data_IF_715456726875
#
_entry.id   IF_715456726875
#
_cell.length_a   1.000
_cell.length_b   1.000
_cell.length_c   1.000
_cell.angle_alpha   90.00
_cell.angle_beta   90.00
_cell.angle_gamma   90.00
#
_symmetry.space_group_name_H-M   'P 1'
#
loop_
_entity.id
_entity.type
_entity.pdbx_description
1 polymer ?
#
# COMPACT_ATOMS: atom_id res chain seq x y z
N UNK A 1 -29.37 -13.46 -49.51
CA UNK A 1 -29.22 -14.11 -48.12
C UNK A 1 -27.52 -14.57 -47.62
N UNK A 2 -27.29 -14.01 -46.17
CA UNK A 2 -26.01 -14.08 -45.92
C UNK A 2 -25.83 -15.40 -44.85
N UNK A 3 -25.23 -16.77 -45.45
CA UNK A 3 -25.12 -17.92 -45.27
C UNK A 3 -24.10 -17.38 -43.64
N UNK A 4 -24.56 -17.27 -42.47
CA UNK A 4 -23.89 -17.11 -41.63
C UNK A 4 -23.21 -18.24 -40.58
N UNK A 5 -21.41 -17.97 -41.31
CA UNK A 5 -20.74 -19.11 -41.08
C UNK A 5 -20.54 -19.49 -39.33
N UNK A 6 -20.92 -20.38 -38.81
CA UNK A 6 -21.32 -21.66 -37.38
C UNK A 6 -20.13 -21.33 -37.00
N UNK A 7 -18.70 -21.32 -37.90
CA UNK A 7 -17.71 -21.26 -37.47
C UNK A 7 -16.80 -19.94 -37.30
N UNK A 8 -17.45 -19.10 -37.75
CA UNK A 8 -17.00 -17.51 -37.47
C UNK A 8 -17.64 -17.13 -35.92
N UNK A 9 -19.06 -17.46 -35.84
CA UNK A 9 -19.67 -17.04 -34.55
C UNK A 9 -19.16 -17.92 -33.62
N UNK A 10 -19.09 -19.43 -33.63
CA UNK A 10 -18.09 -19.74 -32.54
C UNK A 10 -16.89 -19.57 -32.01
N UNK A 11 -16.04 -18.98 -33.00
CA UNK A 11 -15.00 -18.43 -32.84
C UNK A 11 -14.99 -16.79 -31.99
N UNK A 12 -15.59 -16.17 -32.55
CA UNK A 12 -15.93 -15.07 -31.88
C UNK A 12 -16.41 -15.52 -30.31
N UNK A 13 -17.35 -16.27 -30.02
CA UNK A 13 -17.62 -16.59 -28.76
C UNK A 13 -17.42 -17.11 -27.49
N UNK A 14 -15.87 -17.82 -28.81
CA UNK A 14 -14.49 -18.33 -27.93
C UNK A 14 -13.64 -17.28 -27.79
N UNK A 15 -13.42 -16.40 -28.43
CA UNK A 15 -12.81 -15.11 -27.99
C UNK A 15 -13.35 -14.38 -26.93
N UNK A 16 -14.62 -14.06 -26.89
CA UNK A 16 -15.38 -13.24 -26.26
C UNK A 16 -15.36 -13.88 -24.31
N UNK A 17 -15.56 -15.24 -24.17
CA UNK A 17 -15.28 -15.88 -22.92
C UNK A 17 -14.21 -15.97 -22.52
N UNK A 18 -12.89 -15.68 -23.41
CA UNK A 18 -11.19 -16.04 -23.08
C UNK A 18 -11.36 -14.62 -22.65
N UNK A 19 -11.58 -13.50 -23.38
CA UNK A 19 -11.37 -12.22 -23.20
C UNK A 19 -12.24 -11.84 -21.34
N UNK A 20 -13.33 -12.19 -21.30
CA UNK A 20 -13.59 -12.10 -20.17
C UNK A 20 -13.35 -13.26 -18.48
N UNK A 21 -12.75 -14.11 -19.01
CA UNK A 21 -11.89 -15.09 -18.15
C UNK A 21 -10.50 -14.61 -17.90
N UNK A 22 -9.96 -13.85 -18.72
CA UNK A 22 -8.84 -13.02 -18.67
C UNK A 22 -8.73 -12.33 -18.32
N UNK A 23 -9.98 -11.19 -18.34
CA UNK A 23 -10.25 -9.48 -17.17
C UNK A 23 -10.74 -9.97 -15.61
N UNK A 24 -11.35 -10.74 -15.82
CA UNK A 24 -11.79 -11.53 -14.61
C UNK A 24 -10.80 -12.14 -13.34
N UNK A 25 -9.79 -13.17 -14.40
CA UNK A 25 -8.70 -13.07 -13.61
C UNK A 25 -7.31 -12.20 -13.05
N UNK A 26 -7.73 -11.29 -14.25
CA UNK A 26 -7.03 -9.91 -13.48
C UNK A 26 -7.08 -8.83 -12.62
N UNK A 27 -8.62 -9.04 -12.79
CA UNK A 27 -9.17 -8.19 -11.53
C UNK A 27 -8.99 -8.94 -10.20
N UNK A 28 -9.15 -10.33 -10.14
CA UNK A 28 -9.28 -11.00 -8.80
C UNK A 28 -7.76 -10.75 -8.64
N UNK A 29 -6.89 -10.66 -9.15
CA UNK A 29 -5.27 -10.65 -9.26
C UNK A 29 -4.70 -9.11 -8.59
N UNK A 30 -5.61 -8.22 -9.17
CA UNK A 30 -5.31 -7.15 -8.36
C UNK A 30 -6.02 -6.41 -7.09
N UNK A 31 -7.24 -6.94 -6.71
CA UNK A 31 -7.71 -7.16 -5.41
C UNK A 31 -7.00 -8.03 -4.48
N UNK A 32 -5.97 -9.39 -4.67
CA UNK A 32 -4.71 -9.70 -4.07
C UNK A 32 -4.21 -8.45 -3.94
N UNK A 33 -3.61 -8.08 -4.38
CA UNK A 33 -2.38 -7.00 -4.42
C UNK A 33 -3.39 -5.84 -3.47
N UNK A 34 -3.91 -5.18 -3.79
CA UNK A 34 -4.51 -4.33 -2.75
C UNK A 34 -4.96 -4.96 -1.14
N UNK A 35 -5.36 -6.04 -0.99
CA UNK A 35 -6.35 -6.77 0.16
C UNK A 35 -4.70 -6.54 0.81
N UNK A 36 -3.11 -7.54 -0.02
CA UNK A 36 -2.15 -7.43 0.90
C UNK A 36 -1.27 -6.21 0.92
N UNK A 37 -1.39 -5.16 0.12
CA UNK A 37 -1.32 -4.07 0.56
C UNK A 37 -1.67 -3.52 1.74
N UNK A 38 -3.45 -3.57 1.93
CA UNK A 38 -3.73 -3.06 3.05
C UNK A 38 -3.55 -4.21 4.20
N UNK A 39 -3.55 -4.89 4.47
CA UNK A 39 -3.23 -5.89 5.38
C UNK A 39 -1.81 -5.43 5.57
N UNK A 40 -0.62 -5.30 4.88
CA UNK A 40 0.85 -5.13 4.95
C UNK A 40 0.60 -3.61 5.84
N UNK A 41 0.05 -2.05 5.45
CA UNK A 41 0.08 -1.38 5.68
C UNK A 41 -0.89 -1.61 7.49
N UNK A 42 -1.99 -1.88 7.48
CA UNK A 42 -2.40 -2.31 9.32
C UNK A 42 -1.41 -2.80 9.97
N UNK A 43 -0.33 -4.10 9.98
CA UNK A 43 0.19 -4.31 10.89
C UNK A 43 1.44 -3.70 10.46
N UNK A 44 2.16 -3.03 9.95
CA UNK A 44 2.92 -1.65 10.00
C UNK A 44 2.35 -0.62 10.92
N UNK A 45 1.31 -0.09 10.53
CA UNK A 45 0.70 1.07 11.98
C UNK A 45 0.88 0.52 12.75
N UNK A 46 0.18 -0.86 13.40
CA UNK A 46 -0.23 -1.60 14.51
C UNK A 46 1.40 -1.74 15.13
N UNK A 47 2.56 -1.87 14.68
CA UNK A 47 3.64 -2.22 14.87
C UNK A 47 4.29 -0.78 15.90
N UNK A 48 4.38 0.33 14.69
CA UNK A 48 4.54 1.72 14.89
C UNK A 48 3.36 2.19 15.88
N UNK A 49 2.39 1.75 16.10
CA UNK A 49 1.71 2.32 17.48
C UNK A 49 2.42 1.39 18.70
N UNK A 50 2.82 0.06 18.99
CA UNK A 50 3.17 -0.57 20.10
C UNK A 50 4.52 -0.19 20.06
N UNK A 51 5.51 0.48 19.13
CA UNK A 51 6.95 1.30 19.60
C UNK A 51 6.83 2.54 19.98
N UNK A 52 5.78 3.24 19.89
CA UNK A 52 5.69 4.20 20.07
C UNK A 52 4.74 4.31 21.86
N UNK A 53 4.16 2.96 22.04
CA UNK A 53 3.60 2.82 23.57
C UNK A 53 4.83 2.11 24.38
N UNK A 54 5.45 1.55 23.77
CA UNK A 54 6.56 0.89 24.15
C UNK A 54 7.71 1.45 24.62
N UNK A 55 8.74 0.41 25.66
CA UNK A 55 9.44 0.96 26.49
C UNK A 55 11.09 1.54 25.74
N UNK A 56 10.84 1.83 24.52
CA UNK A 56 11.99 1.81 23.92
C UNK A 56 12.47 3.07 23.61
N UNK A 57 13.52 3.67 24.32
CA UNK A 57 13.70 5.40 24.05
C UNK A 57 14.33 5.68 22.46
N UNK A 58 14.47 4.49 21.91
CA UNK A 58 15.28 4.65 20.35
C UNK A 58 14.11 4.18 19.00
N UNK A 59 12.75 3.79 19.97
CA UNK A 59 11.92 3.52 19.15
C UNK A 59 11.66 4.32 17.87
N UNK A 60 11.98 6.14 17.55
CA UNK A 60 11.99 7.11 16.85
C UNK A 60 12.87 7.05 15.89
N UNK A 61 14.16 6.48 16.23
CA UNK A 61 14.78 6.13 15.14
C UNK A 61 15.11 4.89 14.63
N UNK A 62 14.66 3.81 14.92
CA UNK A 62 13.97 2.73 14.89
C UNK A 62 13.02 2.55 13.54
N UNK A 63 11.99 3.39 14.00
CA UNK A 63 10.84 3.44 12.80
C UNK A 63 11.57 4.51 11.65
N UNK A 64 12.49 5.20 12.01
CA UNK A 64 12.87 5.84 10.58
C UNK A 64 13.93 5.75 9.57
N UNK A 65 14.56 4.74 10.33
CA UNK A 65 15.90 3.94 9.48
C UNK A 65 14.81 2.49 9.00
N UNK A 66 13.57 1.93 9.48
CA UNK A 66 13.37 1.18 8.56
C UNK A 66 12.63 1.88 7.03
N UNK A 67 12.05 3.03 7.66
CA UNK A 67 10.95 4.00 6.66
C UNK A 67 11.88 4.40 5.61
N UNK A 68 12.84 4.94 6.05
CA UNK A 68 13.98 5.53 5.07
C UNK A 68 14.46 4.07 3.97
N UNK A 69 14.43 2.47 4.09
CA UNK A 69 14.67 1.85 3.35
C UNK A 69 13.46 1.43 2.66
N UNK A 70 12.20 1.54 2.93
CA UNK A 70 10.90 1.57 2.03
C UNK A 70 11.33 2.53 0.58
N UNK A 71 11.41 4.19 1.30
CA UNK A 71 12.18 4.59 -0.06
C UNK A 71 13.55 4.35 -0.75
N UNK A 72 14.65 3.89 -0.32
CA UNK A 72 15.49 3.18 -0.79
C UNK A 72 14.67 2.41 -2.15
N UNK A 73 13.95 1.15 -1.29
CA UNK A 73 13.67 0.20 -2.25
C UNK A 73 12.92 0.83 -3.70
N UNK A 74 11.80 1.68 -2.90
CA UNK A 74 11.15 2.42 -3.95
C UNK A 74 11.88 3.29 -5.55
N UNK A 75 12.87 4.12 -5.03
CA UNK A 75 13.49 4.45 -5.78
C UNK A 75 14.60 3.98 -6.46
N UNK A 76 14.92 2.98 -6.50
CA UNK A 76 15.32 1.38 -6.91
C UNK A 76 14.37 1.26 -8.54
N UNK A 77 14.91 1.90 -10.10
CA UNK A 77 14.18 1.87 -10.69
C UNK A 77 14.80 0.66 -11.79
N UNK A 78 13.52 -0.08 -12.28
CA UNK A 78 13.54 -1.22 -13.15
C UNK A 78 14.52 -0.86 -14.66
N UNK A 79 15.28 -1.40 -15.26
CA UNK A 79 15.45 -1.14 -16.64
C UNK A 79 14.53 -0.64 -17.66
N UNK A 80 13.39 -0.85 -17.65
CA UNK A 80 12.07 -0.32 -18.20
C UNK A 80 11.18 0.48 -17.63
N UNK A 81 10.54 1.41 -18.28
CA UNK A 81 9.23 1.76 -17.52
C UNK A 81 8.09 1.03 -16.78
N UNK A 82 8.40 1.39 -15.34
CA UNK A 82 7.04 0.94 -14.79
C UNK A 82 5.46 1.28 -15.16
N UNK A 83 4.66 0.39 -15.10
CA UNK A 83 3.40 0.91 -14.96
C UNK A 83 2.86 1.04 -13.55
N UNK A 84 1.69 1.33 -13.21
CA UNK A 84 1.35 1.75 -11.91
C UNK A 84 1.17 0.49 -11.08
N UNK A 85 0.50 -0.84 -11.61
CA UNK A 85 0.55 -1.88 -11.19
C UNK A 85 1.95 -2.54 -10.37
N UNK A 86 3.00 -2.22 -11.52
CA UNK A 86 4.41 -2.49 -10.98
C UNK A 86 4.71 -1.43 -9.59
N UNK A 87 4.40 -0.96 -10.26
CA UNK A 87 4.66 0.53 -8.62
C UNK A 87 4.22 0.09 -7.27
N UNK A 88 2.70 -0.42 -7.65
CA UNK A 88 1.90 -1.07 -6.52
C UNK A 88 2.19 -2.56 -5.59
N UNK A 89 2.94 -3.18 -6.60
CA UNK A 89 3.84 -4.80 -6.43
C UNK A 89 4.75 -4.47 -5.57
N UNK A 90 5.76 -3.72 -6.65
CA UNK A 90 6.91 -2.58 -5.55
C UNK A 90 6.80 -2.45 -4.21
N UNK A 91 6.03 -1.35 -4.26
CA UNK A 91 5.20 -0.58 -2.55
C UNK A 91 5.11 -1.91 -1.58
N UNK A 92 3.84 -2.30 -2.14
CA UNK A 92 3.83 -3.99 -1.47
C UNK A 92 4.74 -4.73 -0.66
N UNK A 93 6.10 -4.88 -1.71
CA UNK A 93 7.13 -5.70 -1.38
C UNK A 93 7.93 -4.69 -0.43
N UNK A 94 8.12 -3.93 -0.59
CA UNK A 94 8.92 -3.09 0.27
C UNK A 94 8.35 -2.51 1.67
N UNK A 95 7.37 -2.73 2.12
CA UNK A 95 6.01 -2.44 2.85
C UNK A 95 6.76 -3.98 4.23
N UNK A 96 6.21 -5.14 2.94
CA UNK A 96 6.44 -5.91 3.62
C UNK A 96 7.88 -6.48 4.41
N UNK A 97 8.54 -5.93 3.33
CA UNK A 97 10.10 -5.93 4.22
C UNK A 97 10.58 -5.14 5.26
N UNK A 98 9.58 -3.59 5.28
CA UNK A 98 9.64 -2.77 6.48
C UNK A 98 9.45 -3.87 8.10
N UNK A 99 7.95 -4.34 7.73
CA UNK A 99 6.61 -4.83 8.49
C UNK A 99 7.87 -6.14 9.68
N UNK A 100 8.35 -7.02 8.46
CA UNK A 100 9.44 -7.57 9.06
C UNK A 100 10.86 -7.41 10.03
N UNK A 101 11.15 -5.91 9.36
CA UNK A 101 12.37 -5.64 9.99
C UNK A 101 11.74 -4.89 11.27
N UNK A 102 10.68 -4.20 11.30
CA UNK A 102 10.29 -3.82 12.74
C UNK A 102 9.85 -4.87 13.92
N UNK A 103 9.36 -5.79 13.37
CA UNK A 103 9.45 -6.96 13.99
C UNK A 103 10.60 -7.36 14.78
N UNK A 104 11.74 -7.38 14.13
CA UNK A 104 12.87 -7.96 14.14
C UNK A 104 13.23 -6.96 15.69
N UNK A 105 13.62 -6.28 15.28
CA UNK A 105 13.86 -5.00 16.13
C UNK A 105 13.01 -4.55 17.56
N UNK A 106 11.75 -5.16 17.21
CA UNK A 106 10.72 -4.92 18.68
C UNK A 106 9.74 -6.44 18.55
N UNK A 107 10.14 -7.74 18.63
CA UNK A 107 9.40 -8.53 18.79
C UNK A 107 7.92 -8.64 19.44
N UNK A 108 8.04 -7.86 20.80
CA UNK A 108 6.91 -7.52 21.59
C UNK A 108 5.85 -7.17 20.57
N UNK A 109 5.67 -6.59 19.73
CA UNK A 109 4.93 -5.79 18.84
C UNK A 109 4.32 -6.37 17.78
N UNK A 110 4.55 -7.86 18.33
CA UNK A 110 3.45 -8.97 17.55
C UNK A 110 2.28 -8.90 18.00
N UNK A 111 1.88 -8.71 19.14
CA UNK A 111 0.93 -8.22 20.23
C UNK A 111 0.77 -6.36 19.91
N UNK A 112 0.04 -6.28 19.23
CA UNK A 112 -0.20 -4.67 18.98
C UNK A 112 -0.56 -3.62 20.42
N UNK A 113 -1.05 -4.60 21.10
CA UNK A 113 -1.55 -3.87 22.70
C UNK A 113 -0.68 -3.77 23.61
N UNK A 114 -0.16 -4.33 23.27
CA UNK A 114 1.71 -4.53 24.47
C UNK A 114 2.20 -2.54 24.56
N UNK A 115 2.08 -2.56 26.19
CA UNK A 115 2.02 -1.24 26.84
C UNK A 115 3.41 -1.34 27.28
N UNK A 116 3.88 -0.09 27.46
CA UNK A 116 5.44 -0.47 28.60
C UNK A 116 4.35 -0.14 29.96
N UNK A 117 5.17 -1.29 30.98
CA UNK A 117 4.57 -0.92 32.23
C UNK A 117 5.30 0.01 32.70
N UNK A 118 6.11 0.72 32.51
CA UNK A 118 6.97 2.29 32.94
C UNK A 118 6.96 3.06 31.79
N UNK A 119 6.79 4.80 32.11
CA UNK A 119 6.82 5.19 31.18
C UNK A 119 8.14 5.56 30.69
N UNK A 120 8.46 5.56 29.49
CA UNK A 120 9.37 5.71 28.37
C UNK A 120 8.90 7.29 27.99
N UNK A 121 9.58 8.48 28.09
CA UNK A 121 9.10 9.70 27.39
C UNK A 121 10.15 9.48 26.00
N UNK A 122 9.79 8.65 25.32
CA UNK A 122 9.75 9.00 24.02
C UNK A 122 8.83 9.40 23.41
N UNK A 123 9.36 11.24 23.03
CA UNK A 123 8.09 11.39 22.17
C UNK A 123 8.24 11.73 20.88
N UNK A 124 7.01 10.85 19.94
CA UNK A 124 7.54 10.63 18.89
C UNK A 124 6.93 11.65 17.97
N UNK A 125 7.69 12.56 17.36
CA UNK A 125 7.41 13.35 16.07
C UNK A 125 5.45 13.19 15.59
N UNK A 126 5.46 14.89 15.62
CA UNK A 126 3.59 14.38 15.40
C UNK A 126 3.43 14.32 14.46
N UNK A 127 4.10 14.25 13.05
CA UNK A 127 4.29 13.88 11.66
C UNK A 127 4.00 12.45 11.68
N UNK A 128 5.01 11.29 12.73
CA UNK A 128 4.66 9.89 12.77
C UNK A 128 3.53 9.23 13.07
N UNK A 129 3.00 10.24 13.82
CA UNK A 129 1.08 10.18 13.94
C UNK A 129 0.61 10.28 13.17
N UNK A 130 0.46 11.42 12.37
CA UNK A 130 -0.56 11.91 11.43
C UNK A 130 0.04 11.04 10.16
N UNK A 131 1.09 10.14 9.78
CA UNK A 131 1.16 9.22 9.18
C UNK A 131 0.59 7.71 9.73
N UNK A 132 0.44 7.41 10.87
CA UNK A 132 -0.11 6.43 10.99
C UNK A 132 -1.55 6.10 11.59
N UNK A 133 -1.94 7.51 11.06
CA UNK A 133 -3.78 8.26 11.30
C UNK A 133 -4.05 7.91 10.03
N UNK A 134 -3.22 8.73 8.77
CA UNK A 134 -3.16 8.05 7.25
C UNK A 134 -3.39 6.60 7.34
N UNK A 135 -2.39 6.26 7.34
CA UNK A 135 -2.16 4.61 7.01
C UNK A 135 -3.94 4.07 7.69
N UNK A 136 -4.41 4.55 8.99
CA UNK A 136 -5.62 3.58 9.47
C UNK A 136 -6.69 3.93 8.57
N UNK A 137 -6.97 5.23 8.26
CA UNK A 137 -7.82 6.00 7.05
C UNK A 137 -7.58 5.25 5.66
N UNK A 138 -6.74 4.69 5.18
CA UNK A 138 -6.72 3.99 4.15
C UNK A 138 -6.92 3.02 4.10
N UNK A 139 -6.52 2.16 5.54
CA UNK A 139 -7.28 0.48 5.74
C UNK A 139 -9.00 0.60 5.91
N UNK A 140 -9.14 1.57 6.63
CA UNK A 140 -10.89 1.93 6.91
C UNK A 140 -11.45 2.08 5.51
N UNK A 141 -10.93 1.97 4.27
CA UNK A 141 -11.67 1.80 2.77
C UNK A 141 -11.55 0.68 2.48
N UNK A 142 -11.00 -0.50 2.92
CA UNK A 142 -10.56 -1.61 2.38
C UNK A 142 -12.33 -2.34 1.85
N UNK A 143 -13.45 -2.02 2.23
CA UNK A 143 -14.58 -2.68 2.24
C UNK A 143 -15.07 -1.95 0.83
N UNK A 144 -14.42 -0.93 0.32
CA UNK A 144 -15.25 0.13 -0.76
C UNK A 144 -14.52 -0.38 -2.02
N UNK A 145 -13.36 -1.51 -2.08
CA UNK A 145 -12.50 -1.90 -3.39
C UNK A 145 -13.01 -3.14 -3.65
N UNK A 146 -13.79 -2.85 -4.83
CA UNK A 146 -14.10 -4.20 -5.45
C UNK A 146 -13.83 -4.29 -7.18
N UNK A 147 -14.30 -5.36 -8.04
CA UNK A 147 -14.44 -5.53 -8.87
C UNK A 147 -14.03 -4.48 -10.44
N UNK A 148 -15.18 -3.82 -10.08
CA UNK A 148 -15.76 -2.62 -10.91
C UNK A 148 -14.50 -1.41 -10.54
N UNK A 149 -13.88 -1.35 -9.32
CA UNK A 149 -13.26 -0.01 -8.88
C UNK A 149 -11.87 -0.40 -8.71
N UNK A 150 -10.81 -1.43 -8.91
CA UNK A 150 -9.84 -2.17 -8.64
C UNK A 150 -9.26 -1.75 -9.30
N UNK A 151 -8.74 -1.88 -10.48
CA UNK A 151 -8.08 -0.84 -11.41
C UNK A 151 -7.78 0.31 -11.09
N UNK A 152 -8.97 1.38 -10.64
CA UNK A 152 -8.45 2.76 -10.35
C UNK A 152 -7.89 2.61 -8.86
N UNK A 153 -8.18 1.71 -7.77
CA UNK A 153 -7.21 1.72 -6.72
C UNK A 153 -6.10 1.63 -7.11
N UNK A 154 -5.26 0.71 -7.93
CA UNK A 154 -4.59 0.15 -8.21
C UNK A 154 -3.60 1.88 -8.95
N UNK A 155 -4.20 2.16 -10.06
CA UNK A 155 -3.66 3.60 -10.12
C UNK A 155 -3.68 4.50 -9.33
N UNK A 156 -4.10 5.15 -8.68
CA UNK A 156 -4.10 5.82 -7.43
C UNK A 156 -2.92 5.51 -6.66
N UNK A 157 -2.45 4.26 -6.15
CA UNK A 157 -1.68 3.62 -5.83
C UNK A 157 -0.40 4.27 -6.23
N UNK A 158 -0.49 3.08 -7.94
CA UNK A 158 1.27 3.41 -8.38
C UNK A 158 1.74 4.98 -9.07
N UNK A 159 0.59 5.64 -8.81
CA UNK A 159 0.16 7.21 -8.84
C UNK A 159 1.39 8.02 -7.88
N UNK A 160 0.65 7.24 -6.41
CA UNK A 160 1.06 7.85 -5.19
C UNK A 160 2.72 7.61 -5.27
N UNK A 161 3.40 6.16 -5.51
CA UNK A 161 4.60 6.02 -5.39
C UNK A 161 5.22 6.88 -6.62
N UNK A 162 5.01 6.73 -8.18
CA UNK A 162 5.55 7.33 -8.42
C UNK A 162 5.99 9.05 -8.38
N UNK A 163 4.83 9.90 -7.51
CA UNK A 163 5.26 11.00 -6.86
C UNK A 163 6.19 10.59 -6.01
N UNK A 164 5.95 9.58 -4.96
CA UNK A 164 7.54 9.77 -3.73
C UNK A 164 8.70 9.32 -4.43
N UNK A 165 8.63 8.55 -5.25
CA UNK A 165 10.11 8.47 -6.54
C UNK A 165 10.66 9.80 -7.17
N UNK A 166 9.73 10.95 -7.40
CA UNK A 166 9.90 12.06 -8.23
C UNK A 166 10.32 12.95 -7.33
N UNK A 167 10.05 13.05 -6.13
CA UNK A 167 10.10 14.21 -4.67
C UNK A 167 11.40 13.83 -4.28
N UNK A 168 12.48 14.42 -5.43
CA UNK A 168 13.71 14.63 -4.49
C UNK A 168 14.35 15.73 -3.32
N UNK A 169 13.44 16.96 -3.38
CA UNK A 169 13.36 18.41 -2.98
C UNK A 169 13.39 18.05 -1.28
N UNK A 170 12.43 17.54 -0.81
CA UNK A 170 11.95 17.77 0.80
C UNK A 170 12.83 16.57 1.66
N UNK A 171 13.45 17.26 2.56
CA UNK A 171 14.35 17.26 3.72
C UNK A 171 13.52 16.35 4.70
N UNK A 172 13.49 15.38 5.40
CA UNK A 172 13.32 14.56 6.31
C UNK A 172 13.37 13.09 6.47
N UNK A 173 12.58 12.43 6.92
CA UNK A 173 12.61 10.98 6.90
C UNK A 173 11.34 10.94 6.01
N UNK A 174 11.39 9.24 5.41
CA UNK A 174 10.22 8.86 4.43
C UNK A 174 9.16 9.09 4.84
N UNK A 175 8.44 9.52 6.33
CA UNK A 175 6.96 9.16 6.90
C UNK A 175 6.86 10.73 6.15
N UNK A 176 8.14 11.68 6.62
CA UNK A 176 7.45 13.27 6.57
C UNK A 176 6.92 13.40 4.70
N UNK A 177 8.38 12.98 3.61
CA UNK A 177 8.62 12.66 2.89
C UNK A 177 6.82 12.12 1.42
N UNK A 178 6.39 11.34 1.97
CA UNK A 178 4.97 10.52 2.02
C UNK A 178 3.90 11.25 2.32
N UNK A 179 3.76 12.08 3.38
CA UNK A 179 2.44 12.64 3.54
C UNK A 179 1.48 12.90 2.52
N UNK A 180 2.21 14.14 1.47
CA UNK A 180 1.36 14.18 0.48
C UNK A 180 1.00 13.37 -0.48
N UNK A 181 1.76 12.06 -1.02
CA UNK A 181 1.35 10.64 -1.49
C UNK A 181 0.28 10.39 -0.40
N UNK A 182 0.48 10.25 0.31
CA UNK A 182 -0.36 9.08 1.15
C UNK A 182 -1.63 10.25 1.48
N UNK A 183 -2.03 11.36 1.27
CA UNK A 183 -2.97 12.80 1.42
C UNK A 183 -3.95 11.97 0.27
N UNK A 184 -3.21 12.38 -1.09
CA UNK A 184 -3.81 11.66 -1.93
C UNK A 184 -4.30 10.71 -2.32
N UNK A 185 -3.68 9.17 -1.62
CA UNK A 185 -4.32 7.72 -1.76
C UNK A 185 -5.35 7.98 -0.94
N UNK A 186 -5.53 8.57 0.62
CA UNK A 186 -6.68 8.28 1.31
C UNK A 186 -7.73 9.00 0.69
N UNK A 187 -7.92 10.03 0.30
CA UNK A 187 -8.81 11.20 -0.51
C UNK A 187 -9.32 10.51 -1.66
N UNK A 188 -8.13 9.61 -2.39
CA UNK A 188 -9.09 8.98 -3.68
C UNK A 188 -9.58 7.70 -3.31
N UNK A 189 -9.51 7.06 -2.54
CA UNK A 189 -9.74 5.50 -1.85
C UNK A 189 -11.02 6.00 -1.24
N UNK A 190 -11.33 7.40 -0.18
CA UNK A 190 -12.51 7.69 0.16
C UNK A 190 -13.41 8.20 -1.22
N UNK A 191 -13.10 8.49 -2.01
CA UNK A 191 -14.02 8.78 -3.11
C UNK A 191 -14.70 7.50 -3.50
N UNK A 192 -13.92 6.19 -3.65
CA UNK A 192 -14.47 4.90 -4.20
C UNK A 192 -15.58 4.39 -3.32
N UNK A 193 -15.45 5.08 -1.76
CA UNK A 193 -16.72 4.56 -0.54
C UNK A 193 -17.76 5.14 -1.34
N UNK A 194 -18.00 6.49 -1.78
CA UNK A 194 -19.28 7.42 -2.63
C UNK A 194 -20.04 6.83 -3.61
N UNK A 195 -18.83 6.16 -4.14
CA UNK A 195 -19.10 5.92 -5.45
C UNK A 195 -20.06 4.48 -5.39
N UNK A 196 -20.71 3.78 -4.78
CA UNK A 196 -21.58 2.92 -4.02
C UNK A 196 -22.62 3.14 -4.34
#
# INVERSE_FOLDING_TARGET
MFRVNIFLVFGALLCLSTFKLAEGNHKQYLLNVLSNFMDTIERQRNIMICMASGCDPLAMYKIFDVEDLVEVNLKTKFPMPESNEVRSIKLAAALNNAVERLLKLQPECYDATYSCPHEVHAKLPAEVFQYMDMLGMIVATRDCINEDNVERAIDVLGTAVAYAERNRAIKGHFTSRVIIPTIYVTKEYQKLCYEL
#
